data_IF_707358212732
#
_entry.id   IF_707358212732
#
_cell.length_a   1.000
_cell.length_b   1.000
_cell.length_c   1.000
_cell.angle_alpha   90.00
_cell.angle_beta   90.00
_cell.angle_gamma   90.00
#
_symmetry.space_group_name_H-M   'P 1'
#
loop_
_entity.id
_entity.type
_entity.pdbx_description
1 polymer ?
#
# COMPACT_ATOMS: atom_id res chain seq x y z
N UNK A 1 -7.04 -5.97 31.68
CA UNK A 1 -7.81 -5.37 30.73
C UNK A 1 -7.62 -5.83 29.45
N UNK A 2 -8.53 -7.08 28.84
CA UNK A 2 -8.29 -7.69 27.58
C UNK A 2 -7.63 -6.43 26.50
N UNK A 3 -6.55 -6.60 25.98
CA UNK A 3 -5.63 -5.72 24.93
C UNK A 3 -6.47 -5.98 23.91
N UNK A 4 -7.68 -5.15 23.50
CA UNK A 4 -8.23 -4.96 22.38
C UNK A 4 -7.23 -3.98 21.33
N UNK A 5 -6.35 -3.15 21.87
CA UNK A 5 -5.38 -2.33 20.78
C UNK A 5 -4.13 -3.56 19.74
N UNK A 6 -4.19 -4.52 20.47
CA UNK A 6 -3.17 -5.49 20.36
C UNK A 6 -3.48 -5.37 18.41
N UNK A 7 -5.14 -5.77 18.05
CA UNK A 7 -5.71 -5.81 16.58
C UNK A 7 -5.55 -4.73 16.04
N UNK A 8 -5.78 -3.71 16.66
CA UNK A 8 -5.92 -1.93 15.62
C UNK A 8 -4.76 -1.93 14.86
N UNK A 9 -3.41 -2.19 15.62
CA UNK A 9 -1.92 -1.58 15.60
C UNK A 9 -1.77 -3.39 14.67
N UNK A 10 -1.57 -3.74 14.10
CA UNK A 10 -0.98 -4.54 13.25
C UNK A 10 -0.31 -4.02 11.58
N UNK A 11 0.59 -4.95 11.43
CA UNK A 11 1.63 -4.70 10.13
C UNK A 11 1.06 -4.33 9.28
N UNK A 12 -0.38 -5.29 8.89
CA UNK A 12 -1.28 -5.31 7.81
C UNK A 12 -2.34 -3.89 7.57
N UNK A 13 -2.66 -3.64 9.03
CA UNK A 13 -2.98 -2.09 8.95
C UNK A 13 -2.54 -0.63 8.82
N UNK A 14 -1.42 -1.23 9.38
CA UNK A 14 -0.27 -0.01 8.79
C UNK A 14 0.30 -0.04 7.31
N UNK A 15 0.58 -1.00 7.02
CA UNK A 15 0.56 -1.14 5.07
C UNK A 15 -0.36 -0.99 4.26
N UNK A 16 -1.57 -1.40 5.09
CA UNK A 16 -3.00 -0.70 4.41
C UNK A 16 -3.33 0.57 4.07
N UNK A 17 -2.76 1.38 5.41
CA UNK A 17 -2.78 3.21 5.20
C UNK A 17 -1.63 3.45 4.92
N UNK A 18 -0.07 3.13 4.77
CA UNK A 18 0.81 3.20 4.22
C UNK A 18 0.60 3.45 2.60
N UNK A 19 -0.10 2.16 2.27
CA UNK A 19 0.06 1.77 0.72
C UNK A 19 -1.11 2.62 -0.12
N UNK A 20 -1.90 2.96 0.94
CA UNK A 20 -3.09 3.98 0.23
C UNK A 20 -3.03 5.33 0.05
N UNK A 21 -1.68 5.85 1.28
CA UNK A 21 -1.25 6.97 1.20
C UNK A 21 -0.45 7.47 -0.38
N UNK A 22 0.24 6.65 -0.21
CA UNK A 22 1.50 6.32 -1.77
C UNK A 22 0.93 6.66 -3.03
N UNK A 23 -0.70 5.37 -2.87
CA UNK A 23 -1.59 5.73 -4.04
C UNK A 23 -1.89 7.26 -4.52
N UNK A 24 -2.25 8.02 -3.36
CA UNK A 24 -3.06 9.30 -3.46
C UNK A 24 -1.56 10.44 -4.33
N UNK A 25 -0.65 9.90 -3.54
CA UNK A 25 0.71 11.09 -3.91
C UNK A 25 0.86 10.53 -5.42
N UNK A 26 1.21 9.06 -5.65
CA UNK A 26 1.32 9.33 -6.88
C UNK A 26 0.63 9.49 -8.15
N UNK A 27 -0.70 9.19 -7.56
CA UNK A 27 -2.04 10.03 -8.40
C UNK A 27 -1.69 11.51 -8.30
N UNK A 28 -1.80 11.87 -7.34
CA UNK A 28 -1.52 13.51 -7.18
C UNK A 28 -0.53 13.94 -7.89
N UNK A 29 0.70 13.52 -7.93
CA UNK A 29 2.28 13.77 -9.03
C UNK A 29 1.68 13.57 -10.48
N UNK A 30 1.16 12.09 -10.62
CA UNK A 30 0.51 11.99 -12.12
C UNK A 30 -0.20 13.15 -13.02
N UNK A 31 -1.28 13.29 -12.32
CA UNK A 31 -1.81 14.73 -13.05
C UNK A 31 -1.19 16.15 -12.73
N UNK A 32 -0.47 16.08 -11.92
CA UNK A 32 0.76 17.54 -11.52
C UNK A 32 1.53 17.38 -12.90
N UNK A 33 1.77 15.80 -13.46
CA UNK A 33 2.88 16.00 -14.35
C UNK A 33 1.89 15.94 -15.73
N UNK A 34 0.95 15.66 -15.89
CA UNK A 34 0.23 15.72 -16.93
C UNK A 34 -0.24 16.88 -17.47
N UNK A 35 -1.02 17.52 -16.18
CA UNK A 35 -1.71 19.11 -16.46
C UNK A 35 -0.24 20.09 -16.45
N UNK A 36 0.75 19.60 -15.77
CA UNK A 36 1.79 21.02 -15.59
C UNK A 36 2.33 20.48 -17.17
N UNK A 37 2.46 19.69 -18.02
CA UNK A 37 3.07 19.66 -19.17
C UNK A 37 2.01 19.90 -20.09
N UNK A 38 0.89 19.62 -19.99
CA UNK A 38 -0.20 20.17 -21.04
C UNK A 38 0.01 21.77 -20.95
N UNK A 39 -0.30 22.32 -19.71
CA UNK A 39 0.12 23.71 -19.65
C UNK A 39 1.13 24.74 -20.71
N UNK A 40 2.37 23.83 -19.97
CA UNK A 40 3.83 24.34 -20.40
C UNK A 40 3.62 24.82 -22.15
N UNK A 41 3.03 23.32 -22.68
CA UNK A 41 3.19 23.09 -24.14
C UNK A 41 2.30 24.30 -24.44
N UNK A 42 0.96 24.48 -24.06
CA UNK A 42 0.19 25.30 -24.60
C UNK A 42 0.54 27.11 -24.59
N UNK A 43 1.37 26.83 -23.52
CA UNK A 43 1.69 28.18 -23.33
C UNK A 43 2.59 28.84 -24.09
N UNK A 44 3.67 27.55 -24.61
CA UNK A 44 5.25 27.58 -25.24
C UNK A 44 4.93 27.29 -27.04
N UNK A 45 3.99 26.80 -27.40
CA UNK A 45 4.18 26.06 -28.35
C UNK A 45 2.25 26.36 -28.64
N UNK A 46 1.40 25.62 -29.25
CA UNK A 46 0.44 25.74 -29.57
C UNK A 46 -0.69 25.15 -28.93
N UNK A 47 -1.68 25.10 -28.35
CA UNK A 47 -2.58 24.24 -28.02
C UNK A 47 -3.04 22.69 -28.75
N UNK A 48 -3.16 22.51 -29.89
CA UNK A 48 -3.15 21.57 -31.07
C UNK A 48 -2.10 20.63 -29.98
N UNK A 49 -0.97 21.08 -29.70
CA UNK A 49 0.41 20.52 -29.72
C UNK A 49 0.09 19.76 -28.13
N UNK A 50 -0.60 20.34 -27.39
CA UNK A 50 -0.89 19.96 -26.07
C UNK A 50 -1.81 18.78 -25.96
N UNK A 51 -2.69 18.76 -26.77
CA UNK A 51 -3.56 17.97 -27.09
C UNK A 51 -3.34 16.03 -27.19
N UNK A 52 -1.99 16.11 -27.90
CA UNK A 52 -1.58 15.09 -28.08
C UNK A 52 -0.87 14.42 -26.93
N UNK A 53 -1.32 15.02 -25.25
CA UNK A 53 -0.57 14.62 -24.14
C UNK A 53 -2.01 14.11 -23.93
N UNK A 54 -2.78 14.05 -23.78
CA UNK A 54 -4.24 13.41 -23.87
C UNK A 54 -4.36 12.33 -24.03
N UNK A 55 -4.59 11.28 -24.98
CA UNK A 55 -4.47 9.91 -24.90
C UNK A 55 -3.14 9.27 -24.54
N UNK A 56 -1.69 9.98 -24.40
CA UNK A 56 -1.14 9.44 -22.78
C UNK A 56 -1.44 9.24 -21.92
N UNK A 57 -2.09 10.70 -21.15
CA UNK A 57 -2.68 10.62 -20.09
C UNK A 57 -3.44 9.54 -20.15
N UNK A 58 -4.66 9.78 -21.24
CA UNK A 58 -5.66 8.49 -20.65
C UNK A 58 -5.47 6.93 -20.61
N UNK A 59 -4.51 6.83 -21.29
CA UNK A 59 -3.84 5.36 -20.56
C UNK A 59 -2.51 4.98 -20.01
N UNK A 60 -1.85 5.88 -19.74
CA UNK A 60 -0.81 5.79 -18.31
C UNK A 60 -1.44 6.07 -17.19
N UNK A 61 -2.66 7.15 -16.64
CA UNK A 61 -2.90 7.34 -15.26
C UNK A 61 -3.71 5.94 -14.89
N UNK A 62 -4.82 5.55 -16.00
CA UNK A 62 -5.12 4.06 -15.44
C UNK A 62 -4.42 3.14 -14.98
N UNK A 63 -3.10 2.67 -16.36
CA UNK A 63 -2.74 1.90 -16.36
C UNK A 63 -1.37 1.75 -14.54
N UNK A 64 -1.19 3.01 -14.30
CA UNK A 64 -0.40 3.24 -13.01
C UNK A 64 -1.19 3.17 -12.15
N UNK A 65 -2.47 3.37 -12.30
CA UNK A 65 -3.79 2.92 -10.56
C UNK A 65 -3.64 1.79 -10.16
N UNK A 66 -3.45 0.63 -11.88
CA UNK A 66 -3.67 -0.61 -11.90
C UNK A 66 -2.57 -1.18 -11.43
N UNK A 67 -1.38 -0.75 -11.87
CA UNK A 67 0.29 -1.69 -11.76
C UNK A 67 -0.04 -0.93 -9.74
N UNK A 68 0.19 -0.15 -9.31
CA UNK A 68 0.19 0.07 -7.54
C UNK A 68 -1.12 -0.46 -7.18
N UNK A 69 -2.27 -0.66 -7.52
CA UNK A 69 -3.52 -1.50 -6.73
C UNK A 69 -2.44 -3.06 -6.47
N UNK A 70 -1.89 -3.29 -7.58
CA UNK A 70 -1.52 -4.99 -7.76
C UNK A 70 -0.45 -5.28 -6.95
N UNK A 71 0.44 -4.35 -6.69
CA UNK A 71 1.46 -3.87 -5.97
C UNK A 71 1.08 -3.89 -4.54
N UNK A 72 0.28 -2.81 -4.20
CA UNK A 72 -0.74 -2.72 -2.57
C UNK A 72 -1.03 -4.28 -2.41
N UNK A 73 -1.93 -4.85 -3.03
CA UNK A 73 -2.95 -6.29 -3.01
C UNK A 73 -1.60 -7.20 -2.46
N UNK A 74 -0.38 -7.01 -2.69
CA UNK A 74 0.98 -8.24 -2.66
C UNK A 74 1.23 -7.78 -0.91
N UNK A 75 1.52 -6.35 -0.78
CA UNK A 75 2.25 -5.97 0.42
C UNK A 75 1.38 -6.46 1.65
N UNK A 76 -0.10 -5.72 1.77
CA UNK A 76 -0.90 -6.11 2.41
C UNK A 76 -0.86 -7.44 2.85
N UNK A 77 -1.02 -8.84 1.82
CA UNK A 77 -0.98 -9.79 2.12
C UNK A 77 -0.08 -10.24 2.64
N UNK A 78 1.39 -9.71 2.13
CA UNK A 78 2.75 -10.11 3.06
C UNK A 78 2.62 -9.82 4.79
N UNK A 79 1.77 -8.24 4.36
CA UNK A 79 1.86 -7.81 6.21
C UNK A 79 0.53 -9.04 7.43
N UNK A 80 -0.01 -9.29 6.21
CA UNK A 80 -1.36 -9.93 6.93
C UNK A 80 -0.71 -11.44 7.34
N UNK A 81 0.45 -11.96 6.47
CA UNK A 81 1.38 -13.49 6.75
C UNK A 81 1.99 -13.27 8.22
N UNK A 82 2.78 -12.12 8.12
CA UNK A 82 3.89 -11.60 9.05
C UNK A 82 2.81 -11.82 10.98
N UNK A 83 1.56 -10.95 10.71
CA UNK A 83 0.67 -10.63 11.47
C UNK A 83 0.08 -12.03 11.98
N UNK A 84 0.21 -13.10 11.35
CA UNK A 84 -0.71 -14.41 11.69
C UNK A 84 0.50 -15.31 11.94
N UNK A 85 1.91 -15.07 11.70
CA UNK A 85 3.04 -15.73 11.89
C UNK A 85 3.12 -15.66 13.60
N UNK A 86 2.90 -14.17 13.57
CA UNK A 86 3.29 -13.62 15.19
C UNK A 86 2.29 -14.27 16.25
N UNK A 87 1.00 -14.46 15.68
CA UNK A 87 0.46 -15.05 16.80
C UNK A 87 0.33 -16.48 16.87
N UNK A 88 0.60 -17.18 15.98
CA UNK A 88 1.04 -18.63 16.20
C UNK A 88 2.32 -18.72 16.78
N UNK A 89 3.19 -18.01 16.81
CA UNK A 89 4.28 -18.00 17.54
C UNK A 89 3.83 -17.74 19.12
N UNK A 90 3.54 -16.92 19.80
CA UNK A 90 2.58 -16.49 20.45
C UNK A 90 1.76 -17.51 21.48
N UNK A 91 1.24 -18.77 20.66
CA UNK A 91 0.80 -19.93 20.82
C UNK A 91 1.70 -20.56 21.11
N UNK A 92 2.49 -21.27 20.68
CA UNK A 92 3.59 -22.56 20.78
C UNK A 92 4.13 -21.71 21.82
N UNK A 93 4.69 -20.61 22.32
CA UNK A 93 5.73 -20.18 23.24
C UNK A 93 4.52 -20.60 24.57
N UNK A 94 3.27 -20.21 24.69
CA UNK A 94 2.59 -20.63 25.65
C UNK A 94 2.46 -22.07 25.64
N UNK A 95 2.41 -22.81 24.61
CA UNK A 95 2.34 -24.46 24.98
C UNK A 95 3.98 -24.74 25.21
N UNK A 96 4.54 -24.39 24.99
CA UNK A 96 6.12 -25.01 25.56
C UNK A 96 6.23 -24.38 27.36
N UNK A 97 6.07 -23.13 27.27
CA UNK A 97 6.15 -23.00 28.78
C UNK A 97 5.25 -23.68 29.82
N UNK A 98 3.61 -24.33 28.86
CA UNK A 98 3.23 -25.42 29.55
C UNK A 98 3.79 -26.94 30.26
N UNK A 99 4.62 -27.15 28.90
CA UNK A 99 5.10 -28.50 28.57
C UNK A 99 6.28 -28.47 30.02
N UNK A 100 7.03 -27.41 29.76
CA UNK A 100 8.59 -27.37 30.67
C UNK A 100 7.86 -27.15 32.43
N UNK A 101 6.47 -26.47 32.54
CA UNK A 101 6.09 -26.72 34.22
C UNK A 101 5.59 -28.13 34.08
N UNK A 102 5.23 -28.93 33.32
CA UNK A 102 4.32 -30.08 33.73
C UNK A 102 6.03 -31.15 33.51
N UNK A 103 7.15 -31.13 32.73
CA UNK A 103 8.48 -31.77 32.74
C UNK A 103 8.73 -31.59 34.11
N UNK A 104 9.19 -30.48 34.86
CA UNK A 104 9.28 -30.36 36.22
C UNK A 104 9.20 -30.77 37.52
N UNK A 105 8.01 -31.27 37.20
CA UNK A 105 7.27 -32.43 38.13
C UNK A 105 7.85 -33.61 38.27
#
# INVERSE_FOLDING_TARGET
MKNYNKYMDTQASKERKFTQTMEKWIMYFMYTLFGGLFLLISLTGSFSEGLVLLPVAVISIPLTKWGIRWQNERYIRSAQNQDDIEIVKERLDAIEERINKLEEK
#
